data_IF_365426199100
#
_entry.id   IF_365426199100
#
_cell.length_a   1.000
_cell.length_b   1.000
_cell.length_c   1.000
_cell.angle_alpha   90.00
_cell.angle_beta   90.00
_cell.angle_gamma   90.00
#
_symmetry.space_group_name_H-M   'P 1'
#
loop_
_entity.id
_entity.type
_entity.pdbx_description
1 polymer ?
#
# COMPACT_ATOMS: atom_id res chain seq x y z
N UNK A 1 -15.54 21.08 -65.46
CA UNK A 1 -15.10 22.42 -64.44
C UNK A 1 -15.55 21.98 -63.22
N UNK A 2 -14.87 22.16 -62.37
CA UNK A 2 -14.99 21.45 -60.76
C UNK A 2 -15.00 23.16 -60.01
N UNK A 3 -16.44 22.28 -59.10
CA UNK A 3 -16.83 23.31 -57.21
C UNK A 3 -17.56 24.22 -57.59
N UNK A 4 -18.74 24.28 -56.06
CA UNK A 4 -17.83 24.59 -55.39
C UNK A 4 -19.15 24.25 -54.41
N UNK A 5 -19.26 23.26 -53.32
CA UNK A 5 -20.51 22.92 -52.71
C UNK A 5 -19.61 22.26 -51.11
N UNK A 6 -18.27 22.27 -51.20
CA UNK A 6 -17.60 21.24 -49.89
C UNK A 6 -16.31 22.49 -49.51
N UNK A 7 -16.92 23.71 -49.38
CA UNK A 7 -15.47 24.75 -48.77
C UNK A 7 -16.35 24.90 -47.41
N UNK A 8 -17.31 25.25 -46.99
CA UNK A 8 -17.75 25.37 -45.80
C UNK A 8 -17.37 24.38 -44.64
N UNK A 9 -17.56 23.37 -44.64
CA UNK A 9 -17.96 22.13 -44.29
C UNK A 9 -16.40 21.65 -43.74
N UNK A 10 -15.42 21.72 -44.84
CA UNK A 10 -14.07 21.31 -44.29
C UNK A 10 -13.41 22.29 -43.40
N UNK A 11 -13.76 23.41 -43.30
CA UNK A 11 -13.38 24.35 -42.54
C UNK A 11 -13.65 24.02 -40.54
N UNK A 12 -14.94 23.80 -40.66
CA UNK A 12 -15.92 23.74 -39.57
C UNK A 12 -15.27 22.11 -38.87
N UNK A 13 -14.59 21.42 -39.97
CA UNK A 13 -14.27 19.80 -39.17
C UNK A 13 -12.69 20.54 -38.87
N UNK A 14 -11.85 21.07 -39.71
CA UNK A 14 -10.62 21.59 -39.70
C UNK A 14 -10.33 22.20 -37.79
N UNK A 15 -11.16 23.09 -37.81
CA UNK A 15 -11.48 23.93 -36.21
C UNK A 15 -11.91 23.48 -35.25
N UNK A 16 -13.20 22.32 -35.69
CA UNK A 16 -13.52 21.23 -34.37
C UNK A 16 -11.98 20.38 -34.04
N UNK A 17 -11.17 19.98 -35.23
CA UNK A 17 -10.33 18.94 -34.90
C UNK A 17 -9.11 19.63 -34.28
N UNK A 18 -8.96 20.95 -34.22
CA UNK A 18 -7.69 21.95 -33.87
C UNK A 18 -8.51 22.71 -32.78
N UNK A 19 -8.94 22.86 -32.27
CA UNK A 19 -9.92 23.03 -30.80
C UNK A 19 -9.72 20.87 -30.10
N UNK A 20 -10.17 20.26 -30.93
CA UNK A 20 -9.94 19.17 -29.96
C UNK A 20 -8.77 18.60 -29.48
N UNK A 21 -7.52 18.73 -30.97
CA UNK A 21 -6.33 18.88 -30.65
C UNK A 21 -5.33 20.02 -29.38
N UNK A 22 -5.68 21.01 -29.82
CA UNK A 22 -5.44 22.44 -28.32
C UNK A 22 -6.58 21.71 -26.87
N UNK A 23 -7.27 21.00 -26.80
CA UNK A 23 -7.54 20.38 -25.29
C UNK A 23 -7.09 19.15 -25.04
N UNK A 24 -6.45 18.31 -26.14
CA UNK A 24 -5.90 17.22 -25.72
C UNK A 24 -4.24 17.50 -25.16
N UNK A 25 -3.85 18.37 -25.96
CA UNK A 25 -2.39 18.92 -25.70
C UNK A 25 -2.38 19.80 -24.30
N UNK A 26 -3.54 20.48 -24.01
CA UNK A 26 -3.22 21.25 -22.83
C UNK A 26 -3.73 20.39 -21.71
N UNK A 27 -3.52 18.86 -21.66
CA UNK A 27 -3.85 18.12 -20.40
C UNK A 27 -2.33 17.38 -20.04
N UNK A 28 -1.79 18.87 -19.56
CA UNK A 28 -0.33 18.62 -18.69
C UNK A 28 -0.91 17.55 -17.04
N UNK A 29 0.48 16.81 -17.05
CA UNK A 29 -0.50 15.76 -16.28
C UNK A 29 0.06 17.15 -14.75
N UNK A 30 -1.56 16.69 -13.66
CA UNK A 30 -1.92 17.65 -12.89
C UNK A 30 -1.65 16.66 -11.16
N UNK A 31 -0.45 17.28 -11.13
CA UNK A 31 -0.09 16.56 -9.56
C UNK A 31 -0.62 17.51 -8.80
N UNK A 32 -0.86 16.33 -7.62
CA UNK A 32 -2.02 17.17 -6.29
C UNK A 32 -0.81 17.98 -5.35
N UNK A 33 0.35 17.65 -5.35
CA UNK A 33 2.05 18.05 -4.68
C UNK A 33 1.22 19.74 -4.64
N UNK A 34 1.76 20.06 -3.63
CA UNK A 34 1.63 21.96 -3.33
C UNK A 34 3.40 22.31 -2.88
N UNK A 35 4.55 21.37 -3.50
CA UNK A 35 5.34 22.25 -2.91
C UNK A 35 6.38 23.10 -3.92
N UNK A 36 6.95 24.00 -4.34
CA UNK A 36 7.24 24.83 -5.39
C UNK A 36 8.78 24.67 -5.06
N UNK A 37 9.16 24.55 -6.01
CA UNK A 37 11.11 24.52 -5.84
C UNK A 37 11.60 25.67 -5.35
N UNK A 38 10.72 26.93 -5.33
CA UNK A 38 11.44 27.87 -4.25
C UNK A 38 11.58 27.10 -2.52
N UNK A 39 10.30 26.78 -2.62
CA UNK A 39 9.75 26.46 -0.74
C UNK A 39 10.73 24.89 -0.34
N UNK A 40 11.31 24.28 -1.87
CA UNK A 40 11.77 23.25 -1.06
C UNK A 40 13.20 24.02 -1.21
N UNK A 41 14.13 24.97 -1.97
CA UNK A 41 14.98 25.47 -2.23
C UNK A 41 15.51 26.26 -1.05
N UNK A 42 14.39 26.64 -0.11
CA UNK A 42 14.68 27.44 0.97
C UNK A 42 14.71 26.34 2.16
N UNK A 43 14.53 24.71 2.04
CA UNK A 43 14.43 24.09 2.90
C UNK A 43 15.72 23.18 3.19
N UNK A 44 16.31 23.24 1.81
CA UNK A 44 17.70 22.58 1.50
C UNK A 44 18.61 23.83 1.17
N UNK A 45 19.41 24.15 2.14
CA UNK A 45 20.27 25.07 1.88
C UNK A 45 21.55 25.11 1.93
N UNK A 46 22.55 25.37 1.24
CA UNK A 46 23.53 25.30 0.67
C UNK A 46 24.41 24.16 1.64
N UNK A 47 25.27 23.41 1.22
CA UNK A 47 25.55 22.96 -0.17
C UNK A 47 25.09 22.21 -1.04
N UNK A 48 23.54 21.86 -0.40
CA UNK A 48 22.36 21.14 -1.35
C UNK A 48 21.79 22.17 -2.42
N UNK A 49 21.15 21.75 -3.27
CA UNK A 49 20.35 22.56 -4.62
C UNK A 49 19.21 21.59 -4.87
N UNK A 50 18.04 22.23 -4.89
CA UNK A 50 17.01 21.12 -5.24
C UNK A 50 16.85 21.84 -7.08
N UNK A 51 16.69 20.88 -7.57
CA UNK A 51 16.43 21.11 -9.30
C UNK A 51 15.26 21.31 -9.53
N UNK A 52 14.77 21.36 -11.11
CA UNK A 52 13.27 21.65 -11.41
C UNK A 52 12.82 20.18 -11.11
N UNK A 53 11.47 19.90 -11.31
CA UNK A 53 10.83 18.85 -10.82
C UNK A 53 10.72 17.70 -12.32
N UNK A 54 10.95 16.82 -12.41
CA UNK A 54 11.05 15.51 -13.38
C UNK A 54 9.52 15.57 -13.81
N UNK A 55 10.02 15.47 -15.44
CA UNK A 55 8.59 15.40 -16.46
C UNK A 55 7.98 14.14 -16.12
N UNK A 56 8.56 12.88 -16.20
CA UNK A 56 7.97 11.31 -15.67
C UNK A 56 8.08 11.16 -14.45
N UNK A 57 8.74 11.59 -13.60
CA UNK A 57 8.24 11.27 -12.22
C UNK A 57 7.49 12.36 -11.51
N UNK A 58 7.34 12.84 -11.10
CA UNK A 58 7.04 13.72 -9.76
C UNK A 58 8.24 13.61 -8.29
N UNK A 59 9.02 13.88 -9.34
CA UNK A 59 10.06 13.93 -7.76
C UNK A 59 11.49 15.63 -8.41
N UNK A 60 11.80 16.17 -7.45
CA UNK A 60 12.64 16.95 -7.65
C UNK A 60 14.38 16.50 -7.30
N UNK A 61 15.52 16.55 -8.33
CA UNK A 61 16.62 16.22 -7.61
C UNK A 61 17.09 16.78 -6.91
N UNK A 62 17.83 16.49 -6.14
CA UNK A 62 18.95 17.14 -5.42
C UNK A 62 20.42 17.12 -5.94
N UNK A 63 21.12 18.49 -6.03
CA UNK A 63 22.48 18.57 -6.31
C UNK A 63 23.31 18.93 -5.09
N UNK A 64 24.84 18.36 -5.20
CA UNK A 64 25.46 18.96 -3.82
C UNK A 64 26.63 20.07 -4.71
N UNK A 65 26.96 21.41 -4.23
CA UNK A 65 28.05 21.81 -4.61
C UNK A 65 29.30 21.48 -4.67
N UNK A 66 29.57 19.92 -3.68
CA UNK A 66 30.36 19.45 -3.27
C UNK A 66 30.76 18.43 -4.09
N UNK A 67 29.79 17.96 -5.59
CA UNK A 67 29.88 17.33 -6.42
C UNK A 67 29.23 17.70 -7.96
N UNK A 68 29.87 18.69 -7.96
CA UNK A 68 29.30 19.59 -9.36
C UNK A 68 28.70 18.57 -10.59
N UNK A 69 29.95 17.35 -10.39
CA UNK A 69 29.90 16.95 -11.89
C UNK A 69 28.99 15.13 -11.24
N UNK A 70 28.50 14.93 -10.62
CA UNK A 70 28.29 13.72 -9.63
C UNK A 70 26.68 13.67 -10.26
N UNK A 71 26.10 14.15 -10.64
CA UNK A 71 24.59 14.38 -11.00
C UNK A 71 23.68 14.32 -9.44
N UNK A 72 22.70 14.12 -9.30
CA UNK A 72 21.70 13.86 -8.36
C UNK A 72 22.35 13.79 -7.34
N UNK A 73 22.64 14.19 -5.77
CA UNK A 73 22.87 12.95 -4.75
C UNK A 73 21.60 12.47 -4.22
N UNK A 74 20.43 12.72 -4.16
CA UNK A 74 18.98 12.15 -4.40
C UNK A 74 17.81 13.03 -4.86
N UNK A 75 16.73 12.38 -4.21
CA UNK A 75 15.68 13.19 -4.30
C UNK A 75 14.31 13.62 -3.45
N UNK A 76 13.74 14.46 -3.74
CA UNK A 76 12.71 15.06 -2.72
C UNK A 76 11.53 15.03 -3.55
N UNK A 77 10.78 14.67 -3.05
CA UNK A 77 9.10 14.40 -3.69
C UNK A 77 8.40 14.16 -2.26
N UNK A 78 6.66 14.41 -2.81
CA UNK A 78 5.24 14.60 -2.29
C UNK A 78 4.75 13.59 -2.14
N UNK A 79 4.67 12.75 -1.04
CA UNK A 79 3.93 10.76 -1.56
C UNK A 79 2.27 11.23 -1.85
N UNK A 80 1.89 12.22 -1.94
CA UNK A 80 0.27 12.51 -2.78
C UNK A 80 0.69 12.47 -4.19
N UNK A 81 1.31 12.47 -4.63
CA UNK A 81 1.83 12.37 -5.96
C UNK A 81 2.04 10.81 -6.28
N UNK A 82 2.70 10.00 -5.54
CA UNK A 82 3.23 8.84 -6.16
C UNK A 82 2.53 8.06 -5.24
N UNK A 83 1.80 7.82 -4.09
CA UNK A 83 1.44 6.63 -3.27
C UNK A 83 0.02 7.72 -2.14
N UNK A 84 -0.66 8.03 -2.70
CA UNK A 84 -2.31 8.34 -2.58
C UNK A 84 -2.79 7.74 -1.22
N UNK A 85 -2.13 6.99 -0.44
CA UNK A 85 -3.04 6.00 0.88
C UNK A 85 -3.79 6.87 1.50
N UNK A 86 -4.95 6.40 1.50
CA UNK A 86 -5.82 6.81 2.21
C UNK A 86 -5.85 6.78 3.93
N UNK A 87 -5.86 7.96 4.56
CA UNK A 87 -6.11 8.38 5.50
C UNK A 87 -7.36 7.44 6.46
N UNK A 88 -7.93 7.24 7.87
CA UNK A 88 -8.97 7.05 8.80
C UNK A 88 -10.28 7.66 7.92
N UNK A 89 -10.30 8.97 7.96
CA UNK A 89 -11.26 9.93 7.41
C UNK A 89 -10.89 9.72 5.60
N UNK A 90 -10.53 8.88 4.86
CA UNK A 90 -10.81 8.70 3.49
C UNK A 90 -9.52 9.51 2.48
N UNK A 91 -9.07 10.83 3.07
CA UNK A 91 -8.31 11.64 2.56
C UNK A 91 -7.10 11.21 2.27
N UNK A 92 -6.22 10.89 1.98
CA UNK A 92 -4.45 11.28 2.02
C UNK A 92 -4.05 11.90 2.14
N UNK A 93 -3.08 11.39 3.42
CA UNK A 93 -1.67 12.08 4.07
C UNK A 93 -0.57 12.52 2.79
N UNK A 94 -0.20 13.82 2.92
CA UNK A 94 1.26 14.65 2.28
C UNK A 94 1.89 14.19 3.11
N UNK A 95 3.46 13.96 2.08
CA UNK A 95 4.16 13.58 3.45
C UNK A 95 5.61 13.90 2.56
N UNK A 96 6.57 15.28 2.99
CA UNK A 96 7.63 15.34 2.25
C UNK A 96 8.75 14.46 2.53
N UNK A 97 9.28 13.62 1.49
CA UNK A 97 10.14 12.57 1.39
C UNK A 97 11.54 12.62 1.13
N UNK A 98 12.66 12.76 1.70
CA UNK A 98 13.71 13.03 0.08
C UNK A 98 14.55 11.60 0.92
N UNK A 99 15.04 11.21 -0.28
CA UNK A 99 16.23 9.84 -0.27
C UNK A 99 17.78 10.18 -0.89
N UNK A 100 18.42 9.26 -0.70
CA UNK A 100 19.64 9.70 -1.08
C UNK A 100 19.62 8.37 -2.37
N UNK A 101 20.79 8.77 -2.91
CA UNK A 101 21.31 7.32 -4.17
C UNK A 101 21.56 6.35 -3.70
N UNK A 102 21.78 5.87 -2.73
CA UNK A 102 21.78 4.29 -2.10
C UNK A 102 20.39 3.97 -1.66
N UNK A 103 18.63 4.70 -0.91
CA UNK A 103 17.84 5.02 -0.86
C UNK A 103 17.81 5.29 0.79
N UNK A 104 18.99 5.73 1.45
CA UNK A 104 18.61 6.09 2.60
C UNK A 104 17.50 7.66 2.64
N UNK A 105 16.79 7.45 3.52
CA UNK A 105 16.38 8.83 3.76
C UNK A 105 17.14 9.72 4.73
N UNK A 106 17.05 10.98 3.63
CA UNK A 106 17.30 12.30 4.29
C UNK A 106 16.85 13.21 5.34
N UNK A 107 15.43 13.09 5.01
CA UNK A 107 14.60 13.73 5.94
C UNK A 107 12.98 12.92 5.58
N UNK A 108 12.09 13.13 6.28
CA UNK A 108 10.62 12.83 5.94
C UNK A 108 9.79 13.71 7.07
N UNK A 109 8.94 14.40 6.79
CA UNK A 109 8.08 15.41 7.02
C UNK A 109 6.56 15.68 6.68
N UNK A 110 5.92 15.59 7.73
CA UNK A 110 4.48 16.03 7.28
C UNK A 110 3.96 17.04 6.63
N UNK A 111 3.44 17.30 5.09
CA UNK A 111 3.11 18.67 4.39
C UNK A 111 1.49 18.84 4.65
N UNK A 112 0.81 17.96 4.87
CA UNK A 112 -0.56 18.02 5.24
C UNK A 112 -1.37 16.66 5.79
N UNK A 113 -2.33 16.49 7.20
CA UNK A 113 -2.89 15.58 7.43
C UNK A 113 -4.46 16.10 7.84
N UNK A 114 -5.33 15.15 7.80
CA UNK A 114 -6.47 15.09 8.32
C UNK A 114 -7.21 13.71 9.05
N UNK A 115 -5.74 13.65 9.88
CA UNK A 115 -6.72 12.22 10.72
C UNK A 115 -7.40 12.89 12.11
N UNK A 116 -8.12 12.43 12.66
CA UNK A 116 -9.09 13.06 13.13
C UNK A 116 -8.03 12.75 15.02
N UNK A 117 -7.33 11.87 15.21
CA UNK A 117 -6.39 11.53 16.36
C UNK A 117 -5.67 12.45 16.81
N UNK A 118 -5.64 13.28 15.58
CA UNK A 118 -4.10 14.36 15.99
C UNK A 118 -4.80 15.90 15.36
N UNK A 119 -5.81 15.61 14.70
CA UNK A 119 -6.64 17.13 14.91
C UNK A 119 -7.58 17.15 16.29
N UNK A 120 -8.11 16.40 16.50
CA UNK A 120 -8.85 16.82 18.36
C UNK A 120 -8.06 16.22 19.11
N UNK A 121 -7.41 16.04 19.41
CA UNK A 121 -6.45 14.58 20.24
C UNK A 121 -5.18 15.18 20.48
N UNK A 122 -4.35 14.58 19.77
CA UNK A 122 -2.82 14.48 20.12
C UNK A 122 -2.14 15.65 19.97
N UNK A 123 -2.41 16.57 18.98
CA UNK A 123 -1.72 17.49 18.69
C UNK A 123 -1.31 16.83 17.57
N UNK A 124 -0.67 17.79 16.31
CA UNK A 124 0.61 17.28 15.66
C UNK A 124 2.02 16.93 15.76
N UNK A 125 2.49 17.07 16.85
CA UNK A 125 4.00 17.09 17.70
C UNK A 125 3.82 15.37 17.55
N UNK A 126 3.64 14.11 17.32
CA UNK A 126 3.90 13.02 18.27
C UNK A 126 3.65 12.68 16.55
N UNK A 127 3.05 12.97 15.20
CA UNK A 127 2.88 12.40 13.87
C UNK A 127 4.42 13.30 13.87
N UNK A 128 4.83 14.30 14.01
CA UNK A 128 6.13 15.01 13.79
C UNK A 128 7.22 14.11 13.87
N UNK A 129 7.26 13.62 15.50
CA UNK A 129 7.66 12.90 16.21
C UNK A 129 8.41 11.31 15.53
N UNK A 130 7.14 10.83 15.06
CA UNK A 130 6.75 9.94 14.33
C UNK A 130 7.92 9.61 13.02
N UNK A 131 7.55 10.92 12.26
CA UNK A 131 8.03 10.33 10.79
C UNK A 131 9.76 11.48 10.51
N UNK A 132 9.93 11.82 11.83
CA UNK A 132 11.39 12.09 12.03
C UNK A 132 12.45 10.91 12.54
N UNK A 133 11.50 9.49 12.98
CA UNK A 133 12.51 8.62 13.20
C UNK A 133 12.70 7.85 11.63
N UNK A 134 12.93 8.25 10.62
CA UNK A 134 12.74 7.87 9.25
C UNK A 134 14.76 8.16 8.90
N UNK A 135 14.78 9.67 9.17
CA UNK A 135 16.78 9.87 8.91
C UNK A 135 17.09 8.73 9.48
N UNK A 136 17.95 8.50 8.04
CA UNK A 136 19.24 7.88 8.14
C UNK A 136 19.10 6.24 8.04
N UNK A 137 17.75 6.11 8.08
CA UNK A 137 16.87 4.67 7.85
C UNK A 137 17.33 4.15 6.22
N UNK A 138 17.30 3.14 5.85
CA UNK A 138 17.07 2.64 4.17
C UNK A 138 16.08 1.40 3.62
N UNK A 139 15.55 2.09 2.76
CA UNK A 139 14.31 1.72 2.22
C UNK A 139 14.21 0.65 1.91
N UNK A 140 15.29 -0.65 1.84
CA UNK A 140 15.76 -1.62 2.00
C UNK A 140 15.37 -2.30 3.17
N UNK A 141 15.19 -1.89 4.28
CA UNK A 141 15.51 -2.26 5.44
C UNK A 141 13.71 -2.35 5.84
N UNK A 142 13.37 -3.59 6.65
CA UNK A 142 11.86 -4.32 6.82
C UNK A 142 11.59 -3.09 8.29
N UNK A 143 10.61 -2.28 7.48
CA UNK A 143 10.10 -1.54 9.17
C UNK A 143 8.68 -2.21 10.13
N UNK A 144 9.48 -2.30 11.12
CA UNK A 144 7.78 -2.62 11.77
C UNK A 144 7.38 -1.36 12.56
N UNK A 145 6.37 -0.95 12.94
CA UNK A 145 5.56 0.02 13.96
C UNK A 145 5.67 -0.65 15.38
N UNK A 146 6.44 -0.29 16.13
CA UNK A 146 6.35 -1.19 17.46
C UNK A 146 4.58 -0.44 18.11
N UNK A 147 3.58 -1.42 18.95
CA UNK A 147 2.65 -1.22 19.64
C UNK A 147 2.97 -1.19 20.88
N UNK A 148 2.01 -0.34 21.51
CA UNK A 148 2.27 0.12 23.01
C UNK A 148 2.11 -1.16 23.94
N UNK A 149 1.51 -2.70 23.20
CA UNK A 149 1.97 -3.65 23.82
C UNK A 149 2.89 -4.54 23.48
N UNK A 150 4.04 -4.06 23.09
CA UNK A 150 4.97 -4.52 23.03
C UNK A 150 5.78 -5.17 21.69
N UNK A 151 6.67 -4.75 21.25
CA UNK A 151 7.27 -6.24 20.75
C UNK A 151 8.57 -6.87 20.86
N UNK A 152 8.07 -8.05 22.06
CA UNK A 152 8.91 -8.52 22.53
C UNK A 152 9.46 -9.90 21.45
N UNK A 153 10.00 -9.20 20.56
CA UNK A 153 10.75 -10.12 19.49
C UNK A 153 12.10 -9.46 18.80
N UNK A 154 12.92 -8.88 20.19
CA UNK A 154 14.38 -9.03 19.99
C UNK A 154 14.85 -10.47 18.99
N UNK A 155 14.42 -10.68 17.89
CA UNK A 155 15.06 -11.89 17.71
C UNK A 155 15.63 -10.85 16.16
N UNK A 156 17.13 -11.06 16.21
CA UNK A 156 18.53 -10.51 15.47
C UNK A 156 17.77 -10.56 13.87
N UNK A 157 17.22 -9.92 13.19
CA UNK A 157 17.57 -9.99 11.68
C UNK A 157 18.34 -8.60 11.67
N UNK A 158 19.54 -8.72 11.07
CA UNK A 158 20.39 -7.61 11.03
C UNK A 158 19.68 -6.30 9.79
N UNK A 159 18.51 -6.34 9.33
CA UNK A 159 18.07 -5.67 8.26
C UNK A 159 16.75 -4.90 8.92
N UNK A 160 15.99 -5.58 10.10
CA UNK A 160 14.88 -5.38 10.66
C UNK A 160 14.52 -3.62 11.55
N UNK A 161 14.33 -2.62 11.29
CA UNK A 161 14.07 -1.12 11.79
C UNK A 161 12.87 -1.18 12.43
N UNK A 162 13.27 -1.02 13.65
CA UNK A 162 11.67 -0.72 14.62
C UNK A 162 11.42 0.52 14.85
N UNK A 163 9.94 1.48 14.17
CA UNK A 163 9.95 2.60 14.97
C UNK A 163 9.48 2.74 15.91
N UNK A 164 9.13 3.73 17.13
CA UNK A 164 8.16 4.05 18.01
C UNK A 164 7.23 4.41 17.60
N UNK A 165 5.48 3.26 17.72
CA UNK A 165 4.56 3.95 17.38
C UNK A 165 4.20 5.16 18.23
N UNK A 166 2.76 5.97 17.91
CA UNK A 166 1.87 6.72 18.75
C UNK A 166 1.04 6.42 19.22
N UNK A 167 1.05 6.20 20.45
CA UNK A 167 0.00 5.89 21.22
C UNK A 167 -1.47 6.09 21.18
N UNK A 168 -2.39 5.54 20.79
CA UNK A 168 -3.79 5.56 20.50
C UNK A 168 -3.64 6.12 19.12
N UNK A 169 -2.74 5.82 18.14
CA UNK A 169 -2.66 6.73 16.82
C UNK A 169 -2.08 5.44 16.39
N UNK A 170 -2.30 3.98 16.66
CA UNK A 170 -1.28 3.18 16.13
C UNK A 170 -1.76 2.57 14.29
N UNK A 171 -3.10 2.64 13.90
CA UNK A 171 -3.73 2.89 12.68
C UNK A 171 -3.12 4.12 11.78
N UNK A 172 -3.26 5.06 12.23
CA UNK A 172 -2.68 6.69 11.43
C UNK A 172 -1.22 6.22 11.42
N UNK A 173 -0.41 6.36 12.46
CA UNK A 173 0.83 5.99 12.28
C UNK A 173 1.46 4.82 10.77
N UNK A 174 0.57 3.50 11.30
CA UNK A 174 0.61 2.10 10.12
C UNK A 174 0.44 2.88 8.81
N UNK A 175 -0.54 3.78 8.31
CA UNK A 175 -0.63 4.69 7.26
C UNK A 175 0.51 5.45 6.75
N UNK A 176 0.90 5.73 7.72
CA UNK A 176 2.32 6.76 7.61
C UNK A 176 3.00 6.21 6.83
N UNK A 177 3.52 5.18 7.56
CA UNK A 177 4.76 4.09 7.37
C UNK A 177 4.64 3.70 6.01
N UNK A 178 3.46 3.03 5.61
CA UNK A 178 3.04 2.65 4.21
C UNK A 178 3.11 3.53 3.42
N UNK A 179 2.70 4.86 3.57
CA UNK A 179 2.71 5.89 2.60
C UNK A 179 4.39 6.29 2.30
N UNK A 180 4.69 6.38 3.29
CA UNK A 180 6.56 7.13 3.15
C UNK A 180 7.25 6.27 2.54
N UNK A 181 7.33 4.42 2.74
CA UNK A 181 8.15 3.27 2.05
C UNK A 181 7.37 3.51 0.52
N UNK A 182 6.32 3.40 0.17
CA UNK A 182 5.55 3.25 -1.50
C UNK A 182 5.63 4.52 -2.14
N UNK A 183 5.75 5.54 -1.34
CA UNK A 183 6.48 6.74 -2.05
C UNK A 183 7.86 6.82 -2.67
N UNK A 184 8.74 6.26 -1.33
CA UNK A 184 10.14 6.42 -1.68
C UNK A 184 10.38 5.18 -2.42
N UNK A 185 9.85 4.17 -2.61
CA UNK A 185 9.77 2.83 -3.34
C UNK A 185 9.85 3.09 -4.81
N UNK A 186 8.84 3.69 -4.74
CA UNK A 186 8.22 4.22 -6.49
C UNK A 186 9.66 5.26 -6.91
N UNK A 187 9.88 6.04 -6.05
CA UNK A 187 10.95 7.31 -6.77
C UNK A 187 12.43 6.62 -7.14
N UNK A 188 13.01 5.47 -5.79
CA UNK A 188 13.71 4.84 -5.91
C UNK A 188 13.84 3.23 -7.35
N UNK A 189 13.05 2.79 -7.57
CA UNK A 189 12.99 2.51 -8.62
C UNK A 189 13.02 3.12 -9.96
N UNK A 190 12.30 3.92 -9.99
CA UNK A 190 12.79 4.95 -11.30
C UNK A 190 13.50 5.10 -11.61
N UNK A 191 14.35 5.88 -10.51
CA UNK A 191 15.91 6.60 -10.30
C UNK A 191 16.71 5.98 -9.74
N UNK A 192 16.67 5.01 -8.90
CA UNK A 192 18.28 4.53 -8.34
C UNK A 192 18.51 3.14 -8.70
N UNK A 193 17.47 2.48 -9.41
CA UNK A 193 17.60 1.18 -9.41
C UNK A 193 17.39 0.01 -8.77
N UNK A 194 16.44 0.69 -8.15
CA UNK A 194 16.24 -0.55 -7.17
C UNK A 194 15.13 -1.47 -8.18
N UNK A 195 15.45 -2.67 -8.12
CA UNK A 195 14.51 -3.71 -8.55
C UNK A 195 12.98 -3.27 -8.93
N UNK A 196 12.47 -2.62 -9.83
CA UNK A 196 11.36 -2.83 -9.77
C UNK A 196 10.71 -4.88 -9.84
N UNK A 197 9.90 -4.96 -8.86
CA UNK A 197 9.64 -6.48 -8.40
C UNK A 197 9.31 -7.69 -9.70
N UNK A 198 9.75 -7.20 -10.88
CA UNK A 198 9.60 -7.67 -11.84
C UNK A 198 8.17 -6.42 -12.36
N UNK A 199 8.29 -6.37 -13.38
CA UNK A 199 6.95 -6.69 -13.85
C UNK A 199 6.27 -7.94 -13.23
N UNK A 200 5.86 -8.71 -12.16
CA UNK A 200 4.48 -9.24 -12.02
C UNK A 200 3.74 -9.84 -13.61
N UNK A 201 4.34 -10.78 -14.37
CA UNK A 201 3.42 -10.97 -15.52
C UNK A 201 1.98 -10.65 -15.11
N UNK A 202 1.34 -10.50 -16.26
CA UNK A 202 -0.29 -9.96 -15.88
C UNK A 202 -0.81 -10.63 -15.08
N UNK A 203 -1.26 -10.16 -13.88
CA UNK A 203 -2.37 -10.55 -12.87
C UNK A 203 -2.68 -12.13 -13.43
N UNK A 204 -2.62 -12.96 -12.37
CA UNK A 204 -3.11 -14.19 -12.72
C UNK A 204 -4.40 -14.36 -12.52
N UNK A 205 -4.93 -14.89 -13.80
CA UNK A 205 -5.98 -14.51 -13.77
C UNK A 205 -7.27 -15.82 -13.79
N UNK A 206 -8.45 -16.33 -13.30
CA UNK A 206 -9.44 -16.93 -12.91
C UNK A 206 -9.69 -17.66 -14.35
N UNK A 207 -8.99 -19.32 -14.56
CA UNK A 207 -9.39 -19.99 -15.92
C UNK A 207 -10.84 -19.95 -15.67
N UNK A 208 -11.75 -19.65 -15.74
CA UNK A 208 -13.28 -19.31 -15.49
C UNK A 208 -14.14 -20.52 -16.58
N UNK A 209 -13.29 -20.73 -17.40
CA UNK A 209 -13.69 -22.41 -18.57
C UNK A 209 -13.30 -23.34 -17.75
N UNK A 210 -12.58 -23.49 -16.69
CA UNK A 210 -12.25 -24.97 -15.84
C UNK A 210 -13.03 -24.78 -14.93
N UNK A 211 -13.77 -26.01 -14.49
CA UNK A 211 -14.73 -26.79 -13.63
C UNK A 211 -14.09 -28.28 -13.44
N UNK A 212 -13.83 -28.74 -12.55
CA UNK A 212 -13.53 -30.40 -11.83
C UNK A 212 -14.63 -30.03 -10.87
N UNK A 213 -15.61 -31.15 -10.77
CA UNK A 213 -16.30 -31.18 -9.79
C UNK A 213 -15.74 -32.21 -8.57
N UNK A 214 -15.46 -31.62 -7.44
CA UNK A 214 -14.44 -31.79 -6.62
C UNK A 214 -15.35 -31.65 -4.96
N UNK A 215 -15.44 -32.32 -4.11
CA UNK A 215 -16.37 -32.38 -2.74
C UNK A 215 -15.10 -31.49 -2.22
N UNK A 216 -15.98 -30.92 -0.97
CA UNK A 216 -15.26 -30.07 -0.21
C UNK A 216 -13.79 -30.86 0.74
N UNK A 217 -13.85 -31.76 0.99
CA UNK A 217 -12.27 -32.56 1.31
C UNK A 217 -11.55 -32.60 0.77
N UNK A 218 -12.04 -33.00 -1.10
CA UNK A 218 -10.84 -33.09 -1.77
C UNK A 218 -10.36 -31.72 -2.39
N UNK A 219 -11.15 -30.45 -2.13
CA UNK A 219 -10.75 -29.14 -2.41
C UNK A 219 -9.81 -28.51 -1.00
N UNK A 220 -10.01 -28.92 0.46
CA UNK A 220 -9.00 -28.84 1.40
C UNK A 220 -7.78 -29.87 0.93
N UNK A 221 -7.57 -31.22 0.70
CA UNK A 221 -6.79 -31.49 0.59
C UNK A 221 -5.28 -31.04 -0.82
N UNK A 222 -6.19 -30.59 -1.93
CA UNK A 222 -5.75 -29.79 -2.92
C UNK A 222 -5.24 -28.73 -2.76
N UNK A 223 -5.24 -28.08 -1.30
CA UNK A 223 -5.19 -26.69 -1.16
C UNK A 223 -5.72 -25.30 -1.70
N UNK A 224 -6.60 -25.99 -2.19
CA UNK A 224 -8.19 -24.65 -2.99
C UNK A 224 -8.64 -24.55 -2.32
N UNK A 225 -8.60 -24.74 -0.71
CA UNK A 225 -9.42 -24.48 0.40
C UNK A 225 -8.24 -24.11 1.34
N UNK A 226 -7.93 -23.03 1.61
CA UNK A 226 -6.57 -22.69 3.18
C UNK A 226 -7.61 -23.51 4.36
N UNK A 227 -7.05 -24.28 4.94
CA UNK A 227 -7.25 -24.98 6.05
C UNK A 227 -6.74 -24.64 8.00
N UNK A 228 -6.52 -23.43 8.31
CA UNK A 228 -5.65 -23.43 10.13
C UNK A 228 -6.48 -24.41 11.07
N UNK A 229 -6.21 -25.58 11.72
CA UNK A 229 -6.69 -25.63 12.98
C UNK A 229 -5.54 -25.24 14.16
N UNK A 230 -6.51 -24.85 14.91
CA UNK A 230 -5.56 -24.23 16.25
C UNK A 230 -6.69 -24.59 17.30
N UNK A 231 -5.47 -25.29 18.38
CA UNK A 231 -6.27 -26.59 19.57
C UNK A 231 -6.17 -25.31 20.79
N UNK A 232 -6.94 -26.00 21.78
CA UNK A 232 -6.51 -25.14 23.06
C UNK A 232 -5.33 -25.42 23.45
N UNK A 233 -4.05 -26.12 23.39
CA UNK A 233 -2.47 -25.94 23.92
C UNK A 233 -1.74 -25.59 22.36
N UNK A 234 -1.92 -25.40 21.94
CA UNK A 234 -1.44 -24.33 20.33
C UNK A 234 -1.69 -22.62 21.27
N UNK A 235 -2.91 -22.32 21.49
CA UNK A 235 -3.48 -21.45 21.91
C UNK A 235 -2.50 -20.51 23.29
N UNK A 236 -2.75 -21.54 24.14
CA UNK A 236 -2.17 -20.98 25.64
C UNK A 236 -0.48 -20.88 25.19
N UNK A 237 0.10 -22.07 24.28
CA UNK A 237 1.70 -21.66 24.01
C UNK A 237 2.09 -20.17 23.47
N UNK A 238 0.61 -19.65 22.80
CA UNK A 238 0.32 -18.67 22.33
C UNK A 238 0.90 -17.12 23.29
N UNK A 239 -0.19 -17.06 24.13
CA UNK A 239 0.00 -16.47 25.53
C UNK A 239 0.17 -16.67 26.47
N UNK A 240 1.29 -18.07 26.41
CA UNK A 240 2.69 -17.93 27.53
C UNK A 240 3.87 -16.78 27.51
N UNK A 241 3.44 -16.11 29.17
CA UNK A 241 4.33 -15.09 29.41
C UNK A 241 3.14 -14.05 29.45
N UNK A 242 2.10 -13.68 28.80
CA UNK A 242 1.09 -12.60 29.15
C UNK A 242 0.31 -12.56 30.54
N UNK A 243 -0.73 -11.89 30.02
CA UNK A 243 -1.81 -11.68 31.14
C UNK A 243 -2.87 -12.94 30.91
N UNK A 244 -2.76 -13.30 29.29
CA UNK A 244 -3.59 -14.46 28.45
C UNK A 244 -3.22 -15.56 29.34
N UNK A 245 -2.54 -15.98 30.03
CA UNK A 245 -1.58 -17.15 30.15
C UNK A 245 -2.63 -18.15 31.12
N UNK A 246 -3.36 -18.94 30.66
CA UNK A 246 -4.14 -20.08 32.15
C UNK A 246 -5.56 -19.11 32.74
N UNK A 247 -6.12 -18.17 31.68
CA UNK A 247 -6.83 -17.75 31.38
C UNK A 247 -8.45 -18.41 31.48
N UNK A 248 -8.31 -19.38 30.48
CA UNK A 248 -9.29 -20.16 29.70
C UNK A 248 -9.22 -21.57 30.57
N UNK A 249 -9.91 -22.05 32.03
CA UNK A 249 -10.23 -23.17 32.16
C UNK A 249 -10.56 -24.47 32.16
N UNK A 250 -10.93 -24.16 30.93
CA UNK A 250 -12.13 -24.99 29.96
C UNK A 250 -10.98 -25.46 28.92
N UNK A 251 -10.07 -24.71 28.76
CA UNK A 251 -9.26 -25.13 27.74
C UNK A 251 -8.04 -25.82 27.72
N UNK A 252 -7.47 -25.40 29.39
CA UNK A 252 -6.80 -26.15 29.99
C UNK A 252 -7.22 -27.52 30.29
N UNK A 253 -8.59 -27.83 30.61
CA UNK A 253 -9.15 -28.99 31.03
C UNK A 253 -8.95 -29.53 29.88
N UNK A 254 -9.17 -29.38 28.86
CA UNK A 254 -9.11 -30.14 27.06
C UNK A 254 -8.37 -30.32 26.20
N UNK A 255 -6.83 -29.65 26.16
CA UNK A 255 -5.97 -29.07 25.72
C UNK A 255 -5.81 -29.89 24.28
N UNK A 256 -5.86 -30.83 23.92
CA UNK A 256 -6.06 -31.47 22.48
C UNK A 256 -7.56 -31.22 21.79
N UNK A 257 -8.51 -30.52 22.08
CA UNK A 257 -9.59 -30.22 21.43
C UNK A 257 -9.46 -29.16 20.71
N UNK A 258 -10.18 -28.48 19.28
CA UNK A 258 -10.34 -27.66 18.62
C UNK A 258 -10.72 -26.55 19.21
N UNK A 259 -10.00 -25.53 19.64
CA UNK A 259 -10.35 -23.93 19.43
C UNK A 259 -11.36 -23.63 18.57
N UNK A 260 -10.84 -23.47 17.40
CA UNK A 260 -11.05 -22.68 16.39
C UNK A 260 -10.24 -23.65 15.01
N UNK A 261 -11.25 -24.31 13.76
CA UNK A 261 -11.11 -24.26 12.87
C UNK A 261 -11.31 -23.19 11.75
N UNK A 262 -10.31 -22.75 10.97
CA UNK A 262 -10.51 -21.39 9.78
C UNK A 262 -10.64 -22.33 8.61
N UNK A 263 -12.12 -21.41 7.36
CA UNK A 263 -11.64 -22.04 6.31
C UNK A 263 -11.72 -20.89 5.52
N UNK A 264 -10.38 -20.85 4.24
CA UNK A 264 -10.32 -19.48 3.52
C UNK A 264 -10.49 -20.07 2.28
N UNK A 265 -11.15 -19.66 1.10
CA UNK A 265 -11.41 -19.73 -0.10
C UNK A 265 -11.59 -18.72 -1.06
N UNK A 266 -11.25 -19.03 -2.39
CA UNK A 266 -11.48 -17.86 -3.22
C UNK A 266 -12.40 -18.54 -3.71
N UNK A 267 -13.92 -17.69 -3.73
CA UNK A 267 -15.03 -17.91 -4.90
C UNK A 267 -14.71 -18.02 -6.23
N UNK A 268 -13.63 -17.00 -6.78
CA UNK A 268 -14.10 -16.80 -8.24
C UNK A 268 -13.91 -18.13 -9.50
N UNK A 269 -13.20 -18.99 -8.33
CA UNK A 269 -12.79 -20.17 -9.12
C UNK A 269 -14.19 -21.41 -9.59
N UNK A 270 -14.81 -21.73 -10.42
CA UNK A 270 -15.81 -21.87 -10.73
C UNK A 270 -15.82 -23.47 -10.07
N UNK A 271 -14.83 -24.23 -10.00
CA UNK A 271 -14.64 -25.47 -9.09
C UNK A 271 -14.78 -25.46 -7.69
N UNK A 272 -14.46 -23.77 -7.04
CA UNK A 272 -13.87 -23.76 -5.53
C UNK A 272 -15.65 -23.19 -5.08
N UNK A 273 -16.32 -22.35 -5.97
CA UNK A 273 -17.24 -21.43 -5.95
C UNK A 273 -18.55 -22.27 -5.91
N UNK A 274 -18.46 -22.94 -6.45
CA UNK A 274 -19.72 -24.03 -7.03
C UNK A 274 -19.63 -25.33 -5.89
N UNK A 275 -18.86 -25.74 -5.64
CA UNK A 275 -18.77 -26.92 -4.28
C UNK A 275 -18.91 -26.14 -3.03
N UNK A 276 -19.24 -24.48 -2.88
CA UNK A 276 -19.04 -23.78 -1.34
C UNK A 276 -20.43 -23.23 -1.54
N UNK A 277 -20.77 -22.73 -2.20
CA UNK A 277 -21.89 -21.71 -2.18
C UNK A 277 -23.29 -22.87 -3.13
N UNK A 278 -22.96 -24.04 -3.67
CA UNK A 278 -24.18 -24.77 -4.86
C UNK A 278 -24.12 -23.50 -6.30
N UNK A 279 -24.30 -23.91 -7.30
CA UNK A 279 -24.56 -23.64 -7.86
C UNK A 279 -25.52 -22.37 -8.44
N UNK A 280 -26.68 -22.62 -7.73
CA UNK A 280 -27.48 -21.24 -7.80
C UNK A 280 -26.58 -19.96 -7.01
N UNK A 281 -26.34 -19.84 -5.94
CA UNK A 281 -25.74 -19.12 -5.09
C UNK A 281 -23.91 -18.73 -5.98
N UNK A 282 -23.81 -19.42 -6.24
CA UNK A 282 -22.81 -19.45 -6.93
C UNK A 282 -22.78 -18.00 -8.01
N UNK A 283 -23.74 -18.68 -9.43
CA UNK A 283 -24.54 -17.72 -10.16
C UNK A 283 -24.65 -16.20 -9.63
N UNK A 284 -25.57 -16.27 -8.52
CA UNK A 284 -26.22 -15.07 -8.03
C UNK A 284 -24.72 -14.29 -8.17
N UNK A 285 -24.07 -14.76 -7.25
CA UNK A 285 -22.42 -14.04 -6.73
C UNK A 285 -21.77 -13.48 -7.83
N UNK A 286 -21.61 -14.09 -9.29
CA UNK A 286 -20.96 -13.63 -10.05
C UNK A 286 -21.35 -12.83 -10.75
N UNK A 287 -22.70 -12.81 -10.82
CA UNK A 287 -23.49 -11.42 -11.59
C UNK A 287 -23.53 -10.21 -10.62
N UNK A 288 -23.14 -10.11 -9.77
CA UNK A 288 -22.82 -9.15 -8.77
C UNK A 288 -21.83 -8.47 -8.54
N UNK A 289 -20.26 -9.13 -9.49
CA UNK A 289 -19.28 -8.91 -9.24
C UNK A 289 -18.65 -7.98 -10.55
N UNK A 290 -18.39 -7.04 -10.36
CA UNK A 290 -17.91 -6.06 -11.26
C UNK A 290 -16.63 -6.86 -11.76
N UNK A 291 -15.90 -6.32 -13.39
CA UNK A 291 -15.07 -7.03 -14.02
C UNK A 291 -13.49 -6.31 -12.79
N UNK A 292 -12.55 -7.95 -12.52
CA UNK A 292 -11.58 -7.24 -11.04
C UNK A 292 -11.98 -7.47 -10.24
N UNK A 293 -13.14 -7.61 -9.94
CA UNK A 293 -13.55 -7.93 -8.42
C UNK A 293 -13.47 -9.38 -7.98
N UNK A 294 -13.31 -9.81 -6.63
CA UNK A 294 -12.65 -11.39 -6.13
C UNK A 294 -13.37 -11.14 -5.03
N UNK A 295 -14.24 -12.52 -4.96
CA UNK A 295 -14.83 -12.94 -3.64
C UNK A 295 -14.06 -14.08 -2.77
N UNK A 296 -13.90 -13.45 -2.01
CA UNK A 296 -13.18 -14.54 -0.83
C UNK A 296 -14.60 -15.04 0.04
N UNK A 297 -14.54 -16.29 0.60
CA UNK A 297 -15.26 -17.20 1.43
C UNK A 297 -14.47 -17.25 2.55
N UNK A 298 -15.23 -16.96 4.11
CA UNK A 298 -14.38 -17.30 5.34
C UNK A 298 -15.47 -18.44 6.24
N UNK A 299 -14.91 -18.77 6.87
CA UNK A 299 -15.82 -19.87 7.92
C UNK A 299 -14.66 -20.03 9.04
N UNK A 300 -15.24 -20.36 9.68
CA UNK A 300 -15.17 -21.15 11.11
C UNK A 300 -15.85 -22.02 11.68
N UNK A 301 -15.34 -23.38 12.94
CA UNK A 301 -16.29 -24.04 13.37
C UNK A 301 -14.87 -24.45 14.75
N UNK A 302 -15.95 -24.55 15.71
CA UNK A 302 -15.02 -25.21 17.22
C UNK A 302 -15.86 -24.19 18.15
N UNK A 303 -15.00 -24.17 19.03
CA UNK A 303 -16.12 -23.79 20.65
C UNK A 303 -16.00 -22.56 20.26
N UNK A 304 -15.07 -21.20 19.63
CA UNK A 304 -15.33 -20.04 19.41
C UNK A 304 -15.06 -19.24 17.78
N UNK A 305 -16.50 -20.21 17.13
CA UNK A 305 -16.74 -19.79 15.77
C UNK A 305 -17.65 -18.83 15.74
N UNK A 306 -17.31 -18.12 15.08
CA UNK A 306 -18.01 -17.09 14.75
C UNK A 306 -18.52 -16.87 13.02
#
# INVERSE_FOLDING_TARGET
MTSPLFGPIRFALAAAFACALSLVLSCAPVFAGDMTLEALSARFPPPLHVQPKLADIPAWPITSELEPDGGPIGYVFESIDLAPIPGFEGTPMNLLVAIDRKGNFIDVSVLRQHEPVFLSGLGETPLNEFVRQYAGKNLRQDFTVSSAYGNTKAGAADNRVVLDGVTKATASVRIVNQTALAAGLAVARARLGFADPGTRGPPAEVRSDIHEPLDFAALVERGLIGRLRVTHDEAEKLFAGTEGEGVDEDALRSPGDTLIELYVAYLNVPTVGRTVLGEARYADLMKKLEPGQHALWFASTGRDAV
#
